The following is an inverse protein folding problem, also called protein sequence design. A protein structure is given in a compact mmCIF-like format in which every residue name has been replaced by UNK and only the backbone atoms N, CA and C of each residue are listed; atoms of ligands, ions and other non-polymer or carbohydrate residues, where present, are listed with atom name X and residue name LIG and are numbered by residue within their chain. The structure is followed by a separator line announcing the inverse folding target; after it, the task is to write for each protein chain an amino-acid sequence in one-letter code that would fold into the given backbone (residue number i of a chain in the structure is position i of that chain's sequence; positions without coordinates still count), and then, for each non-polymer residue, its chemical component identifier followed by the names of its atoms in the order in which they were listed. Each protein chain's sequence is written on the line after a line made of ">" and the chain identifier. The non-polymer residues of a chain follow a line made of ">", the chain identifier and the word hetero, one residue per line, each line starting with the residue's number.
data_IF_070162785468
#
_entry.id   IF_070162785468
#
_cell.length_a   1.000
_cell.length_b   1.000
_cell.length_c   1.000
_cell.angle_alpha   90.00
_cell.angle_beta   90.00
_cell.angle_gamma   90.00
#
_symmetry.space_group_name_H-M   'P 1'
#
loop_
_entity.id
_entity.type
_entity.pdbx_description
1 polymer ?
#
# COMPACT_ATOMS: atom_id res chain seq x y z
N UNK A 1 20.38 -0.07 -15.42
CA UNK A 1 19.70 -1.45 -14.56
C UNK A 1 19.28 -1.43 -13.62
N UNK A 2 17.92 -2.09 -13.64
CA UNK A 2 16.92 -1.55 -12.00
C UNK A 2 17.83 -2.72 -11.20
N UNK A 3 17.91 -2.53 -10.41
CA UNK A 3 18.96 -2.95 -9.26
C UNK A 3 18.19 -3.79 -7.88
N UNK A 4 16.47 -3.40 -8.43
CA UNK A 4 15.25 -3.59 -7.31
C UNK A 4 14.47 -5.18 -7.61
N UNK A 5 13.67 -5.45 -7.02
CA UNK A 5 13.09 -6.89 -7.61
C UNK A 5 11.97 -6.63 -7.71
N UNK A 6 11.17 -5.38 -6.70
CA UNK A 6 10.14 -5.24 -7.02
C UNK A 6 10.13 -3.43 -7.21
N UNK A 7 8.76 -2.93 -7.73
CA UNK A 7 8.79 -1.82 -7.49
C UNK A 7 7.06 -1.14 -7.06
N UNK A 8 6.92 -0.26 -6.59
CA UNK A 8 5.32 -0.24 -6.13
C UNK A 8 5.51 1.61 -6.04
N UNK A 9 4.19 1.94 -7.18
CA UNK A 9 3.73 3.17 -7.37
C UNK A 9 2.54 3.37 -6.71
N UNK A 10 2.25 4.54 -5.73
CA UNK A 10 1.19 4.95 -5.12
C UNK A 10 0.69 5.77 -5.38
N UNK A 11 -0.02 5.70 -6.31
CA UNK A 11 -1.34 6.78 -6.98
C UNK A 11 -2.58 6.94 -6.46
N UNK A 12 -3.03 7.81 -6.65
CA UNK A 12 -4.26 8.82 -5.95
C UNK A 12 -5.39 7.57 -6.30
N UNK A 13 -5.79 7.07 -7.76
CA UNK A 13 -6.82 6.31 -7.79
C UNK A 13 -6.49 4.67 -7.72
N UNK A 14 -5.27 4.12 -7.88
CA UNK A 14 -4.80 2.67 -8.31
C UNK A 14 -3.31 2.72 -7.93
N UNK A 15 -2.41 1.69 -7.17
CA UNK A 15 -1.53 1.24 -6.63
C UNK A 15 -1.60 0.36 -7.77
N UNK A 16 0.11 0.71 -8.44
CA UNK A 16 0.72 -0.28 -8.74
C UNK A 16 1.87 -1.16 -8.31
N UNK A 17 1.95 -2.42 -8.68
CA UNK A 17 3.43 -3.19 -8.36
C UNK A 17 3.67 -3.84 -9.53
N UNK A 18 4.75 -3.67 -9.65
CA UNK A 18 5.76 -4.25 -10.78
C UNK A 18 6.82 -5.28 -10.40
N UNK A 19 7.07 -6.54 -11.46
CA UNK A 19 8.02 -7.12 -10.49
C UNK A 19 9.29 -7.66 -12.04
N UNK A 20 10.22 -7.13 -11.40
CA UNK A 20 11.38 -6.98 -12.37
C UNK A 20 11.22 -8.61 -12.97
N UNK A 21 11.16 -8.84 -14.55
CA UNK A 21 10.77 -9.80 -15.43
C UNK A 21 9.16 -10.33 -15.59
N UNK A 22 8.59 -10.23 -14.82
CA UNK A 22 7.21 -10.31 -15.05
C UNK A 22 5.96 -9.35 -15.39
N UNK A 23 6.55 -7.67 -14.84
CA UNK A 23 5.68 -6.28 -15.49
C UNK A 23 5.01 -6.82 -14.01
N UNK A 24 3.61 -6.00 -14.53
CA UNK A 24 2.79 -5.62 -13.58
C UNK A 24 1.96 -6.38 -13.32
N UNK A 25 1.87 -7.06 -11.20
CA UNK A 25 1.27 -7.88 -10.81
C UNK A 25 0.02 -7.88 -10.19
N UNK A 26 0.20 -6.20 -9.99
CA UNK A 26 -0.71 -5.91 -8.84
C UNK A 26 -1.41 -4.33 -9.50
N UNK A 27 -2.47 -4.45 -9.67
CA UNK A 27 -3.10 -3.14 -10.13
C UNK A 27 -4.60 -2.65 -9.27
N UNK A 28 -4.36 -2.34 -8.37
CA UNK A 28 -5.79 -1.81 -7.34
C UNK A 28 -6.09 -0.59 -6.70
N UNK A 29 -7.47 -0.24 -7.15
CA UNK A 29 -7.69 0.92 -6.23
C UNK A 29 -7.05 1.22 -4.90
N UNK A 30 -6.26 2.66 -4.79
CA UNK A 30 -5.81 3.29 -3.71
C UNK A 30 -6.75 2.88 -2.74
N UNK A 31 -7.98 1.98 -1.71
CA UNK A 31 -8.64 1.97 -1.45
C UNK A 31 -8.96 1.05 0.01
N UNK A 32 -8.79 1.82 1.26
CA UNK A 32 -9.24 0.93 2.30
C UNK A 32 -10.38 0.86 3.15
N UNK A 33 -10.90 -0.71 3.59
CA UNK A 33 -11.95 -0.44 4.23
C UNK A 33 -11.76 -0.74 5.61
N UNK A 34 -11.73 -0.04 6.85
CA UNK A 34 -11.52 0.07 8.24
C UNK A 34 -13.22 -0.14 9.01
N UNK A 35 -12.42 -1.07 9.71
CA UNK A 35 -13.92 -1.04 10.99
C UNK A 35 -13.76 -0.28 12.60
N UNK A 36 -14.62 0.21 12.67
CA UNK A 36 -14.51 1.12 13.86
C UNK A 36 -15.24 0.08 15.11
N UNK A 37 -14.47 -0.33 16.12
CA UNK A 37 -15.58 -0.92 16.90
C UNK A 37 -14.75 -0.48 18.43
N UNK A 38 -15.60 -0.07 19.39
CA UNK A 38 -15.54 0.46 21.01
C UNK A 38 -14.27 1.47 20.67
N UNK A 39 -14.38 2.36 19.27
CA UNK A 39 -13.47 3.25 19.51
C UNK A 39 -11.88 2.68 18.67
N UNK A 40 -11.84 1.72 18.33
CA UNK A 40 -10.78 1.31 17.69
C UNK A 40 -11.00 0.86 16.10
N UNK A 41 -10.04 1.42 15.55
CA UNK A 41 -9.78 1.55 13.98
C UNK A 41 -8.77 0.02 13.65
N UNK A 42 -9.76 -0.72 12.76
CA UNK A 42 -8.96 -2.11 12.40
C UNK A 42 -8.95 -2.05 10.73
N UNK A 43 -8.11 -2.48 9.84
CA UNK A 43 -8.10 -2.27 8.87
C UNK A 43 -9.01 -4.08 8.25
N UNK A 44 -10.10 -4.12 7.28
CA UNK A 44 -10.54 -4.92 7.66
C UNK A 44 -10.46 -5.47 5.90
N UNK A 45 -10.05 -4.75 5.17
CA UNK A 45 -9.84 -4.81 3.41
C UNK A 45 -9.06 -4.05 3.10
N UNK A 46 -8.31 -4.25 1.94
CA UNK A 46 -8.08 -3.08 0.91
C UNK A 46 -7.46 -3.52 -0.23
N UNK A 47 -7.70 -2.33 -1.12
CA UNK A 47 -7.78 -2.27 -2.58
C UNK A 47 -9.27 -3.09 -3.29
N UNK A 48 -8.95 -4.08 -3.97
CA UNK A 48 -10.58 -4.50 -4.58
C UNK A 48 -11.49 -5.46 -3.45
N UNK A 49 -11.24 -5.53 -2.42
CA UNK A 49 -11.82 -6.32 -1.69
C UNK A 49 -12.53 -4.62 -0.48
N UNK A 50 -11.70 -3.67 -0.70
CA UNK A 50 -11.95 -2.60 -0.02
C UNK A 50 -13.32 -2.03 -1.38
N UNK A 51 -12.85 -2.20 -2.18
CA UNK A 51 -13.80 -1.47 -3.58
C UNK A 51 -15.70 -2.17 -3.39
N UNK A 52 -15.33 -3.29 -2.86
CA UNK A 52 -16.56 -4.31 -3.45
C UNK A 52 -17.08 -4.65 -2.04
N UNK A 53 -16.72 -3.70 -1.10
CA UNK A 53 -17.50 -3.67 0.43
C UNK A 53 -18.72 -2.45 0.53
N UNK A 54 -17.86 -1.20 -0.49
CA UNK A 54 -18.31 0.17 -0.68
C UNK A 54 -19.84 -0.24 -1.20
N UNK A 55 -20.68 0.39 -0.28
CA UNK A 55 -22.54 -0.12 -0.33
C UNK A 55 -22.90 -1.32 0.04
N UNK A 56 -22.51 -1.93 0.66
CA UNK A 56 -22.57 -3.51 1.26
C UNK A 56 -22.83 -2.76 2.47
N UNK A 57 -21.85 -2.44 3.21
CA UNK A 57 -21.64 -2.53 4.44
C UNK A 57 -22.43 -1.54 6.04
N UNK A 58 -22.29 -2.05 7.18
CA UNK A 58 -22.84 -1.90 8.59
C UNK A 58 -21.91 -0.87 8.40
N UNK A 59 -22.94 0.46 9.37
CA UNK A 59 -22.89 2.07 9.65
C UNK A 59 -21.19 1.85 10.06
N UNK A 60 -20.55 0.87 10.90
CA UNK A 60 -19.46 0.81 11.15
C UNK A 60 -18.19 0.91 10.89
N UNK A 61 -18.09 0.71 9.38
CA UNK A 61 -17.49 -0.09 8.46
C UNK A 61 -17.06 1.36 7.48
N UNK A 62 -16.16 2.12 7.37
CA UNK A 62 -15.99 3.51 6.80
C UNK A 62 -14.79 2.32 5.54
N UNK A 63 -15.11 3.46 4.13
CA UNK A 63 -13.65 3.68 2.91
C UNK A 63 -13.17 4.90 2.91
N UNK A 64 -11.65 4.42 3.34
CA UNK A 64 -10.53 5.32 3.34
C UNK A 64 -9.74 5.60 1.77
N UNK A 65 -9.65 6.35 1.79
CA UNK A 65 -8.74 7.18 0.22
C UNK A 65 -7.75 7.57 1.15
N UNK A 66 -6.59 6.98 1.15
CA UNK A 66 -5.63 7.53 1.86
C UNK A 66 -4.69 8.53 0.95
N UNK A 67 -4.45 8.32 -0.26
CA UNK A 67 -3.90 9.43 -1.07
C UNK A 67 -5.12 10.21 -2.07
N UNK A 68 -4.69 11.59 -1.98
CA UNK A 68 -5.27 12.56 -2.61
C UNK A 68 -4.59 13.46 -3.10
N UNK A 69 -4.74 13.79 -4.35
CA UNK A 69 -4.31 14.31 -5.21
C UNK A 69 -2.86 14.62 -5.12
N UNK A 70 -2.12 13.32 -5.28
CA UNK A 70 -1.43 13.07 -5.13
C UNK A 70 -0.63 13.31 -3.67
N UNK A 71 -1.05 13.38 -2.52
CA UNK A 71 -0.52 13.72 -1.05
C UNK A 71 -1.34 12.58 -0.41
N UNK A 72 -0.46 12.11 0.72
CA UNK A 72 -0.97 11.43 1.66
C UNK A 72 -1.75 12.20 3.08
N UNK A 73 -3.24 11.85 2.25
CA UNK A 73 -4.34 12.29 3.31
C UNK A 73 -3.97 11.80 4.77
N UNK A 74 -4.02 9.82 4.74
CA UNK A 74 -4.06 9.34 6.07
C UNK A 74 -2.90 8.85 6.20
N UNK A 75 -1.78 8.82 6.82
CA UNK A 75 -0.91 8.07 6.79
C UNK A 75 -0.88 6.54 7.51
N UNK A 76 -1.55 6.43 8.55
CA UNK A 76 -1.59 5.46 9.17
C UNK A 76 -2.09 4.01 8.31
N UNK A 77 -3.39 4.57 7.71
CA UNK A 77 -4.04 3.62 6.29
C UNK A 77 -2.98 3.50 5.49
N UNK A 78 -2.28 4.31 5.02
CA UNK A 78 -1.18 4.29 3.86
C UNK A 78 -0.04 2.99 4.47
N UNK A 79 -0.35 2.96 5.54
CA UNK A 79 1.27 2.06 5.79
C UNK A 79 0.40 0.82 5.99
N UNK A 80 -0.54 0.60 6.02
CA UNK A 80 -1.02 -0.53 6.15
C UNK A 80 -1.72 -1.81 4.88
N UNK A 81 -2.03 -0.26 3.94
CA UNK A 81 -2.05 -0.35 2.73
C UNK A 81 -1.07 -1.10 2.13
N UNK A 82 -0.04 -0.75 2.31
CA UNK A 82 0.97 -0.84 1.61
C UNK A 82 1.90 -1.98 1.93
N UNK A 83 1.69 -2.40 3.67
CA UNK A 83 1.78 -3.62 4.08
C UNK A 83 1.07 -4.76 3.45
N UNK A 84 -0.29 -4.73 3.02
CA UNK A 84 -1.20 -5.91 2.67
C UNK A 84 -0.85 -5.95 0.71
N UNK A 85 -0.38 -4.99 0.49
CA UNK A 85 0.16 -5.26 -0.99
C UNK A 85 1.34 -6.08 -1.37
N UNK A 86 1.94 -5.59 -0.24
CA UNK A 86 3.40 -6.46 -0.45
C UNK A 86 3.45 -8.10 -0.03
N UNK A 87 2.24 -8.18 1.19
CA UNK A 87 1.91 -9.25 1.66
C UNK A 87 1.10 -9.75 0.44
N UNK A 88 0.05 -9.83 -0.19
CA UNK A 88 -0.49 -9.88 -1.11
C UNK A 88 0.39 -10.61 -2.60
N UNK A 89 1.38 -9.79 -2.71
CA UNK A 89 2.33 -10.11 -3.91
C UNK A 89 3.07 -11.11 -3.63
N UNK A 90 3.36 -11.12 -2.31
CA UNK A 90 4.64 -11.84 -1.88
C UNK A 90 3.81 -13.44 -1.76
N UNK A 91 2.87 -13.48 -1.64
CA UNK A 91 1.88 -14.69 -1.51
C UNK A 91 1.60 -15.20 -3.01
N UNK A 92 2.16 -14.97 -3.90
CA UNK A 92 1.96 -15.46 -5.26
C UNK A 92 3.01 -15.38 -6.13
N UNK A 93 4.16 -15.00 -5.26
CA UNK A 93 5.54 -15.31 -5.96
C UNK A 93 6.73 -15.97 -5.21
N UNK A 94 7.74 -16.37 -5.62
CA UNK A 94 8.88 -16.95 -5.13
C UNK A 94 9.57 -16.11 -4.57
N UNK A 95 9.45 -14.37 -4.18
CA UNK A 95 10.51 -13.30 -3.71
C UNK A 95 10.64 -13.70 -2.81
N UNK A 96 11.26 -14.20 -1.36
CA UNK A 96 11.18 -14.18 0.08
C UNK A 96 11.38 -12.92 0.32
N UNK A 97 12.32 -12.36 -0.20
CA UNK A 97 12.84 -11.09 0.41
C UNK A 97 13.52 -10.12 -0.44
N UNK A 98 12.26 -9.33 -1.01
CA UNK A 98 12.55 -8.55 -2.30
C UNK A 98 12.84 -7.23 -1.85
N UNK A 99 13.84 -6.91 -2.46
CA UNK A 99 14.48 -5.06 -2.49
C UNK A 99 13.01 -4.45 -3.02
N UNK A 100 12.47 -3.26 -2.33
CA UNK A 100 11.21 -2.65 -2.99
C UNK A 100 11.93 -1.45 -3.86
N UNK A 101 12.01 -0.67 -4.30
CA UNK A 101 11.57 0.73 -4.64
C UNK A 101 9.97 1.36 -4.76
N UNK A 102 9.86 1.83 -3.89
CA UNK A 102 8.35 2.89 -3.77
C UNK A 102 8.33 4.04 -3.93
N UNK A 103 7.53 4.40 -5.58
CA UNK A 103 7.11 6.21 -5.58
C UNK A 103 6.58 6.55 -4.68
N UNK A 104 6.74 7.73 -4.03
CA UNK A 104 6.20 8.01 -3.18
C UNK A 104 5.62 9.84 -3.62
N UNK A 105 4.47 10.11 -2.94
CA UNK A 105 3.80 11.37 -3.54
C UNK A 105 4.99 12.87 -3.49
N UNK A 106 4.88 13.46 -4.54
CA UNK A 106 5.88 14.66 -4.01
C UNK A 106 5.39 15.42 -2.82
N UNK A 107 6.18 15.52 -2.16
CA UNK A 107 6.41 16.72 -0.55
C UNK A 107 5.73 15.91 0.17
N UNK A 108 6.05 14.68 0.20
CA UNK A 108 5.96 13.68 1.32
C UNK A 108 6.91 14.45 2.67
N UNK A 109 6.75 14.28 4.12
CA UNK A 109 7.82 15.04 4.62
C UNK A 109 8.83 13.27 5.08
N UNK A 110 9.86 13.87 5.40
CA UNK A 110 10.91 12.57 6.48
C UNK A 110 9.93 11.50 7.04
N UNK A 111 9.42 12.25 7.87
CA UNK A 111 8.49 11.46 8.99
C UNK A 111 7.66 10.26 8.19
N UNK A 112 6.65 11.32 7.20
CA UNK A 112 6.19 9.79 6.56
C UNK A 112 6.95 8.93 5.53
N UNK A 113 8.06 9.64 4.93
CA UNK A 113 8.85 8.32 4.32
C UNK A 113 9.41 7.27 4.37
N UNK A 114 9.97 8.08 6.05
CA UNK A 114 10.32 7.28 7.09
C UNK A 114 9.11 5.70 7.52
N UNK A 115 8.16 6.20 7.55
CA UNK A 115 7.09 5.11 7.98
C UNK A 115 7.01 4.42 6.53
N UNK A 116 6.44 4.62 5.46
CA UNK A 116 6.31 4.31 4.47
C UNK A 116 7.75 3.07 4.01
N UNK A 117 9.00 3.55 4.58
CA UNK A 117 10.09 2.67 4.74
C UNK A 117 10.14 1.59 5.63
N UNK A 118 9.44 1.89 6.81
CA UNK A 118 9.80 0.88 7.98
C UNK A 118 8.20 0.13 7.63
N UNK A 119 7.48 0.63 6.86
CA UNK A 119 5.92 -0.54 6.56
C UNK A 119 6.27 -1.80 5.85
N UNK A 120 7.55 -0.85 4.57
CA UNK A 120 7.78 -2.03 3.75
C UNK A 120 8.64 -3.07 4.51
N UNK A 121 9.65 -2.48 5.21
CA UNK A 121 10.79 -3.89 5.87
C UNK A 121 9.78 -4.16 6.50
N UNK A 122 8.69 -3.57 7.70
CA UNK A 122 8.17 -5.11 8.55
C UNK A 122 7.03 -5.54 7.68
N UNK A 123 6.63 -5.95 6.52
CA UNK A 123 6.53 -6.66 5.61
C UNK A 123 7.38 -7.57 4.66
N UNK A 124 8.31 -7.67 5.03
CA UNK A 124 9.18 -8.50 4.73
C UNK A 124 10.51 -8.18 3.89
N UNK A 125 10.28 -6.63 3.24
CA UNK A 125 11.39 -6.29 2.73
C UNK A 125 13.26 -6.27 2.72
N UNK A 126 14.14 -6.99 1.93
CA UNK A 126 15.03 -6.87 2.92
C UNK A 126 15.90 -5.67 2.19
N UNK A 127 15.61 -4.25 1.15
CA UNK A 127 15.99 -3.04 1.31
C UNK A 127 14.77 -2.36 0.57
N UNK A 128 14.71 -0.99 1.06
CA UNK A 128 13.73 -0.02 1.09
C UNK A 128 14.35 1.28 0.05
N UNK A 129 13.87 1.14 -1.16
CA UNK A 129 14.23 2.97 -1.69
C UNK A 129 13.43 3.85 -1.87
N UNK A 130 13.23 5.06 -1.50
CA UNK A 130 12.18 5.49 -1.93
C UNK A 130 12.29 6.74 -2.91
N UNK A 131 11.66 7.01 -4.11
CA UNK A 131 11.92 8.26 -4.83
C UNK A 131 10.59 9.07 -5.08
N UNK A 132 10.17 9.96 -5.36
CA UNK A 132 9.29 11.02 -5.63
C UNK A 132 8.94 11.02 -7.26
#
# INVERSE_FOLDING_TARGET
>A
MWSQDMAIDLGTANTLVVLKGQGVVLNEPSVVAVITDGGKKSVLAVGDEAKTMLGRTPGNIQAIRPLKDGVIADFVVTEEMIKHFIKKVHKKTAFANPRILICVPTGSTPVERKAIQDSALAAGARKVQLIE
#
